data_IF_529078855860
#
_entry.id   IF_529078855860
#
_cell.length_a   1.000
_cell.length_b   1.000
_cell.length_c   1.000
_cell.angle_alpha   90.00
_cell.angle_beta   90.00
_cell.angle_gamma   90.00
#
_symmetry.space_group_name_H-M   'P 1'
#
loop_
_entity.id
_entity.type
_entity.pdbx_description
1 polymer ?
#
# COMPACT_ATOMS: atom_id res chain seq x y z
N UNK A 1 -16.93 -16.56 4.00
CA UNK A 1 -16.22 -17.36 5.58
C UNK A 1 -15.33 -16.33 6.22
N UNK A 2 -15.62 -16.53 7.45
CA UNK A 2 -14.85 -15.99 8.73
C UNK A 2 -13.51 -15.43 9.34
N UNK A 3 -12.47 -14.90 8.92
CA UNK A 3 -11.50 -14.39 9.02
C UNK A 3 -11.21 -14.01 10.08
N UNK A 4 -11.76 -14.11 11.35
CA UNK A 4 -11.74 -13.45 12.82
C UNK A 4 -10.56 -13.98 13.44
N UNK A 5 -9.77 -14.95 13.60
CA UNK A 5 -8.70 -15.66 14.25
C UNK A 5 -7.42 -14.69 13.32
N UNK A 6 -7.20 -14.71 11.89
CA UNK A 6 -6.62 -13.89 11.10
C UNK A 6 -6.65 -12.55 11.61
N UNK A 7 -7.53 -11.79 11.49
CA UNK A 7 -8.00 -10.30 11.42
C UNK A 7 -7.05 -10.12 13.00
N UNK A 8 -7.51 -11.28 14.14
CA UNK A 8 -6.93 -10.76 15.38
C UNK A 8 -5.76 -10.73 15.34
N UNK A 9 -5.12 -11.83 14.51
CA UNK A 9 -3.58 -11.88 14.56
C UNK A 9 -3.14 -10.63 14.09
N UNK A 10 -3.46 -10.13 12.57
CA UNK A 10 -3.48 -9.07 11.82
C UNK A 10 -2.91 -7.88 12.56
N UNK A 11 -4.10 -7.32 13.72
CA UNK A 11 -4.13 -6.37 14.10
C UNK A 11 -2.62 -6.50 15.63
N UNK A 12 -2.62 -7.64 16.29
CA UNK A 12 -1.60 -7.50 16.88
C UNK A 12 -0.47 -7.30 16.66
N UNK A 13 -0.08 -8.12 15.38
CA UNK A 13 1.14 -7.77 14.57
C UNK A 13 1.61 -6.25 14.66
N UNK A 14 0.38 -5.76 14.01
CA UNK A 14 0.66 -4.36 13.66
C UNK A 14 0.74 -3.68 14.77
N UNK A 15 -0.07 -3.99 15.89
CA UNK A 15 0.34 -3.14 16.93
C UNK A 15 1.88 -3.67 17.79
N UNK A 16 1.86 -4.76 17.54
CA UNK A 16 3.76 -4.70 18.01
C UNK A 16 4.57 -4.25 17.18
N UNK A 17 4.31 -3.94 15.71
CA UNK A 17 4.84 -3.45 14.85
C UNK A 17 5.54 -2.05 15.09
N UNK A 18 4.15 -1.68 15.44
CA UNK A 18 4.31 0.39 16.04
C UNK A 18 5.10 0.64 16.77
N UNK A 19 4.65 -0.49 17.66
CA UNK A 19 5.80 0.18 19.14
C UNK A 19 7.39 -0.04 18.86
N UNK A 20 8.02 -1.00 17.71
CA UNK A 20 9.22 -1.22 17.28
C UNK A 20 9.45 0.38 16.71
N UNK A 21 8.36 0.34 15.35
CA UNK A 21 8.62 1.91 14.52
C UNK A 21 8.63 2.73 15.55
N UNK A 22 8.14 3.17 15.89
CA UNK A 22 7.63 4.25 17.17
C UNK A 22 9.52 4.62 17.75
N UNK A 23 10.15 3.59 18.45
CA UNK A 23 10.89 3.24 18.78
C UNK A 23 12.30 3.96 18.53
N UNK A 24 12.94 3.61 16.79
CA UNK A 24 13.42 3.71 15.99
C UNK A 24 13.12 5.29 15.10
N UNK A 25 11.49 5.77 14.84
CA UNK A 25 11.28 7.05 14.16
C UNK A 25 12.18 8.24 14.88
N UNK A 26 12.62 9.30 14.43
CA UNK A 26 13.13 10.29 14.96
C UNK A 26 14.80 9.85 15.79
N UNK A 27 15.31 8.83 15.43
CA UNK A 27 16.42 8.80 15.64
C UNK A 27 17.49 8.45 14.46
N UNK A 28 18.54 8.68 14.67
CA UNK A 28 19.69 8.14 13.63
C UNK A 28 19.72 6.73 13.46
N UNK A 29 19.60 6.31 12.39
CA UNK A 29 19.37 4.80 11.68
C UNK A 29 20.87 4.47 11.25
N UNK A 30 21.23 3.02 11.19
CA UNK A 30 22.04 2.43 10.45
C UNK A 30 21.30 1.66 9.32
N UNK A 31 21.85 2.69 7.94
CA UNK A 31 21.14 2.59 6.97
C UNK A 31 21.68 1.84 6.08
N UNK A 32 21.41 0.99 5.42
CA UNK A 32 22.28 0.09 4.11
C UNK A 32 21.28 0.31 2.88
N UNK A 33 21.89 0.64 2.03
CA UNK A 33 21.26 0.51 0.35
C UNK A 33 21.45 -0.71 -0.09
N UNK A 34 20.35 -1.26 -0.51
CA UNK A 34 20.13 -2.15 -1.34
C UNK A 34 20.63 -2.19 -2.69
N UNK A 35 20.57 -3.19 -3.24
CA UNK A 35 21.27 -3.42 -4.70
C UNK A 35 20.44 -2.45 -5.74
N UNK A 36 18.94 -2.43 -5.88
CA UNK A 36 18.12 -1.71 -6.46
C UNK A 36 17.77 -0.56 -6.07
N UNK A 37 18.91 0.23 -5.22
CA UNK A 37 19.31 1.48 -4.94
C UNK A 37 17.62 1.88 -3.86
N UNK A 38 16.96 1.47 -3.34
CA UNK A 38 16.36 1.21 -1.89
C UNK A 38 17.19 0.98 -0.45
N UNK A 39 16.52 1.75 0.06
CA UNK A 39 17.00 1.71 1.73
C UNK A 39 16.50 0.73 2.41
N UNK A 40 17.77 -0.04 3.51
CA UNK A 40 16.79 -0.45 4.47
C UNK A 40 17.50 -0.41 5.81
N UNK A 41 16.96 -0.26 6.55
CA UNK A 41 17.03 0.46 8.17
C UNK A 41 17.12 -0.62 9.11
N UNK A 42 17.77 -0.53 10.34
CA UNK A 42 17.61 -1.87 11.25
C UNK A 42 16.12 -1.77 11.96
N UNK A 43 15.24 -0.69 11.67
CA UNK A 43 14.09 -0.67 11.96
C UNK A 43 12.96 -1.20 11.08
N UNK A 44 13.35 -1.17 9.91
CA UNK A 44 12.27 -2.77 8.93
C UNK A 44 12.81 -3.71 9.35
N UNK A 45 14.02 -4.04 9.61
CA UNK A 45 14.50 -5.46 10.29
C UNK A 45 13.81 -6.11 11.08
N UNK A 46 13.98 -5.13 11.77
CA UNK A 46 13.02 -5.81 13.65
C UNK A 46 11.57 -5.68 12.78
N UNK A 47 10.78 -4.85 12.16
CA UNK A 47 9.35 -4.77 12.18
C UNK A 47 8.86 -5.87 11.65
N UNK A 48 9.76 -6.28 10.29
CA UNK A 48 9.64 -7.83 9.93
C UNK A 48 9.87 -8.52 10.51
N UNK A 49 10.77 -8.43 11.35
CA UNK A 49 10.81 -10.18 12.50
C UNK A 49 9.69 -10.08 13.34
N UNK A 50 9.49 -9.11 13.80
CA UNK A 50 8.23 -8.60 15.03
C UNK A 50 6.66 -9.60 14.34
N UNK A 51 6.68 -8.74 12.98
CA UNK A 51 5.37 -9.40 12.50
C UNK A 51 5.60 -10.74 11.71
N UNK A 52 6.51 -11.39 11.60
CA UNK A 52 6.79 -12.48 11.39
C UNK A 52 6.48 -13.53 12.25
N UNK A 53 7.11 -13.26 13.41
CA UNK A 53 7.28 -14.19 14.70
C UNK A 53 5.79 -13.77 14.96
N UNK A 54 4.82 -12.86 15.47
CA UNK A 54 3.59 -12.92 15.55
C UNK A 54 2.70 -14.12 14.58
N UNK A 55 2.83 -13.22 13.49
CA UNK A 55 1.77 -14.51 12.40
C UNK A 55 2.50 -16.03 12.84
N UNK A 56 3.85 -16.71 12.66
CA UNK A 56 3.84 -18.09 12.63
C UNK A 56 3.78 -18.56 14.14
N UNK A 57 3.81 -18.01 15.11
CA UNK A 57 3.04 -18.11 16.25
C UNK A 57 1.93 -18.91 16.56
N UNK A 58 1.09 -18.05 15.17
CA UNK A 58 -0.66 -18.55 15.40
C UNK A 58 -0.72 -19.33 14.04
N UNK A 59 0.13 -18.82 13.18
CA UNK A 59 -0.03 -19.78 11.94
C UNK A 59 1.11 -20.22 11.24
N UNK A 60 2.20 -21.33 12.04
CA UNK A 60 2.87 -21.90 11.15
C UNK A 60 3.22 -22.32 10.05
N UNK A 61 1.95 -22.83 9.38
CA UNK A 61 1.97 -23.39 8.05
C UNK A 61 1.48 -22.18 6.67
N UNK A 62 1.05 -20.92 7.59
CA UNK A 62 0.64 -20.45 6.28
C UNK A 62 2.06 -19.67 5.38
N UNK A 63 2.12 -18.98 4.14
CA UNK A 63 2.46 -18.85 3.24
C UNK A 63 3.00 -17.15 3.63
N UNK A 64 4.60 -16.92 3.66
CA UNK A 64 4.99 -15.12 3.85
C UNK A 64 5.36 -14.52 2.90
N UNK A 65 4.96 -13.81 2.18
CA UNK A 65 5.78 -12.42 1.17
C UNK A 65 6.01 -11.36 1.79
N UNK A 66 7.19 -10.49 2.31
CA UNK A 66 7.84 -9.54 2.31
C UNK A 66 8.81 -8.77 1.63
N UNK A 67 9.27 -7.57 1.78
CA UNK A 67 10.61 -6.62 1.18
C UNK A 67 11.34 -7.32 1.48
N UNK A 68 12.05 -7.67 2.88
CA UNK A 68 12.75 -7.79 3.56
C UNK A 68 13.80 -9.40 3.55
N UNK A 69 13.13 -10.48 2.88
CA UNK A 69 13.04 -11.79 3.14
C UNK A 69 12.85 -12.63 1.76
N UNK A 70 12.95 -13.55 2.21
CA UNK A 70 12.58 -14.15 0.63
C UNK A 70 11.40 -15.26 0.77
N UNK A 71 10.71 -15.46 -0.07
CA UNK A 71 9.19 -15.70 0.85
C UNK A 71 9.19 -17.29 0.50
N UNK A 72 8.38 -17.61 1.90
CA UNK A 72 8.39 -18.42 2.85
C UNK A 72 6.80 -19.18 2.30
N UNK A 73 7.26 -20.08 1.45
CA UNK A 73 6.55 -21.02 0.74
C UNK A 73 5.72 -21.86 1.57
N UNK A 74 4.83 -22.24 2.20
CA UNK A 74 4.26 -23.48 2.79
C UNK A 74 2.91 -24.51 2.17
N UNK A 75 2.92 -24.19 0.93
CA UNK A 75 2.13 -24.75 -0.07
C UNK A 75 0.82 -24.28 0.67
N UNK A 76 0.78 -23.01 0.85
CA UNK A 76 -0.78 -22.59 1.60
C UNK A 76 -1.70 -21.73 1.40
N UNK A 77 -2.85 -21.85 1.18
CA UNK A 77 -4.22 -21.01 -0.15
C UNK A 77 -4.03 -19.87 1.09
N UNK A 78 -3.21 -19.96 2.56
CA UNK A 78 -3.07 -18.49 2.81
C UNK A 78 -1.40 -18.10 2.50
N UNK A 79 -1.54 -16.53 1.87
CA UNK A 79 -0.38 -16.04 2.21
C UNK A 79 -0.09 -14.79 2.90
N UNK A 80 0.72 -14.12 3.52
CA UNK A 80 0.19 -12.96 4.38
C UNK A 80 1.77 -12.17 3.85
N UNK A 81 1.00 -10.77 3.25
CA UNK A 81 1.37 -10.00 2.24
C UNK A 81 2.08 -9.06 3.16
N UNK A 82 4.23 -8.48 3.39
CA UNK A 82 4.33 -7.95 4.62
C UNK A 82 5.20 -6.88 4.06
N UNK A 83 4.52 -5.47 4.02
CA UNK A 83 5.69 -4.36 3.51
C UNK A 83 6.47 -3.90 5.44
N UNK A 84 7.49 -3.73 5.82
CA UNK A 84 7.40 -3.55 7.04
C UNK A 84 7.80 -1.89 7.56
N UNK A 85 8.18 -0.96 6.40
CA UNK A 85 8.27 0.22 6.74
C UNK A 85 8.37 0.45 5.17
N UNK A 86 7.02 0.49 4.58
CA UNK A 86 6.88 1.75 2.65
C UNK A 86 7.15 2.98 3.41
N UNK A 87 7.45 3.89 2.49
CA UNK A 87 8.18 4.87 2.85
C UNK A 87 9.79 5.22 3.20
N UNK A 88 10.90 3.89 3.23
CA UNK A 88 11.82 3.95 3.92
C UNK A 88 12.27 5.17 4.08
N UNK A 89 12.75 6.21 2.52
CA UNK A 89 13.30 7.30 2.55
C UNK A 89 12.72 8.58 3.66
N UNK A 90 11.11 8.20 3.62
CA UNK A 90 10.95 9.61 4.29
C UNK A 90 10.90 8.95 6.17
N UNK A 91 11.44 7.69 6.08
CA UNK A 91 11.52 7.30 7.10
C UNK A 91 12.58 8.04 8.42
N UNK A 92 13.68 7.38 7.45
CA UNK A 92 15.27 7.87 7.66
C UNK A 92 15.50 9.51 7.54
N UNK A 93 14.15 10.34 7.10
CA UNK A 93 14.63 12.07 7.07
C UNK A 93 13.50 12.26 8.68
N UNK A 94 12.62 11.23 9.05
CA UNK A 94 11.72 11.97 10.17
C UNK A 94 10.70 12.77 9.42
N UNK A 95 10.22 12.36 7.69
CA UNK A 95 9.47 12.60 7.23
C UNK A 95 7.71 11.75 7.48
N UNK A 96 6.88 12.11 8.52
CA UNK A 96 6.09 11.57 8.98
C UNK A 96 4.90 10.45 7.79
N UNK A 97 5.23 10.66 6.72
CA UNK A 97 4.28 9.96 5.42
C UNK A 97 5.40 8.26 5.29
N UNK A 98 4.84 7.88 6.50
CA UNK A 98 5.88 6.46 6.28
C UNK A 98 4.86 5.21 7.38
N UNK A 99 4.85 3.82 6.47
CA UNK A 99 3.98 3.22 7.86
C UNK A 99 4.18 1.81 7.72
N UNK A 100 3.52 0.94 7.97
CA UNK A 100 3.59 -0.98 7.97
C UNK A 100 2.24 -0.92 7.31
N UNK A 101 2.56 -2.07 6.18
CA UNK A 101 1.72 -2.66 5.43
C UNK A 101 1.48 -4.04 5.92
N UNK A 102 0.37 -4.24 6.03
CA UNK A 102 0.55 -5.74 6.33
C UNK A 102 -0.68 -6.29 5.63
N UNK A 103 -1.14 -6.95 4.49
CA UNK A 103 -1.97 -8.16 3.78
C UNK A 103 -2.08 -9.73 4.25
N UNK A 104 -3.57 -9.94 4.19
CA UNK A 104 -3.84 -11.52 4.37
C UNK A 104 -4.05 -12.06 2.76
N UNK A 105 -3.90 -12.41 2.25
CA UNK A 105 -4.38 -13.07 0.75
C UNK A 105 -4.94 -14.53 0.85
N UNK A 106 -6.12 -15.18 0.32
CA UNK A 106 -6.93 -16.32 0.29
C UNK A 106 -6.82 -16.98 -0.85
N UNK A 107 -6.49 -17.56 -1.48
CA UNK A 107 -6.40 -18.16 -2.58
C UNK A 107 -6.08 -17.21 -3.67
N UNK A 108 -6.59 -16.20 -4.31
CA UNK A 108 -6.64 -15.26 -5.30
C UNK A 108 -7.24 -13.90 -4.66
N UNK A 109 -7.49 -14.02 -3.53
CA UNK A 109 -8.18 -12.69 -3.32
C UNK A 109 -7.56 -12.28 -1.83
N UNK A 110 -7.26 -10.56 -2.19
CA UNK A 110 -6.71 -10.13 -0.73
C UNK A 110 -7.89 -10.10 0.50
N UNK A 111 -8.01 -10.51 1.57
CA UNK A 111 -9.16 -10.78 2.45
C UNK A 111 -9.04 -9.98 3.36
N UNK A 112 -7.81 -9.46 3.88
CA UNK A 112 -7.67 -8.35 5.22
C UNK A 112 -6.67 -7.66 4.52
N UNK A 113 -6.82 -6.26 4.90
CA UNK A 113 -5.37 -5.39 4.92
C UNK A 113 -5.32 -4.15 6.55
N UNK A 114 -4.07 -3.96 6.83
CA UNK A 114 -4.13 -3.21 7.50
C UNK A 114 -2.63 -2.25 7.02
N UNK A 115 -2.93 -1.31 7.01
CA UNK A 115 -2.24 0.03 7.11
C UNK A 115 -2.22 0.65 8.04
N UNK A 116 -0.85 0.95 9.07
CA UNK A 116 -0.49 2.00 10.02
C UNK A 116 0.63 2.57 9.58
N UNK A 117 0.07 3.84 10.47
CA UNK A 117 1.28 5.00 10.18
C UNK A 117 1.46 6.02 11.54
N UNK A 118 2.44 4.91 12.22
CA UNK A 118 2.29 5.28 14.01
C UNK A 118 2.67 6.97 13.88
N UNK A 119 3.34 7.61 12.94
CA UNK A 119 3.98 9.33 13.01
C UNK A 119 3.17 9.80 12.67
N UNK A 120 2.25 9.60 12.05
CA UNK A 120 0.37 10.43 11.81
C UNK A 120 -0.65 9.87 12.49
N UNK A 121 -0.46 9.26 13.66
CA UNK A 121 -1.51 8.43 14.45
C UNK A 121 -2.79 7.89 13.49
N UNK A 122 -2.01 7.06 12.04
CA UNK A 122 -3.29 6.65 11.29
C UNK A 122 -3.30 4.71 11.78
N UNK A 123 -4.71 4.43 11.72
CA UNK A 123 -4.54 2.67 12.01
C UNK A 123 -5.94 2.81 10.31
N UNK A 124 -5.52 1.99 9.55
CA UNK A 124 -6.83 1.53 8.49
C UNK A 124 -6.52 0.21 8.25
N UNK A 125 -7.97 -0.02 8.53
CA UNK A 125 -7.91 -1.69 8.50
C UNK A 125 -9.42 -1.77 7.33
N UNK A 126 -9.32 -2.92 6.96
CA UNK A 126 -10.70 -3.32 5.37
C UNK A 126 -10.31 -4.90 5.67
N UNK A 127 -11.77 -4.95 5.90
CA UNK A 127 -12.01 -7.05 5.49
C UNK A 127 -13.01 -6.98 4.28
N UNK A 128 -12.49 -8.19 3.10
CA UNK A 128 -13.53 -7.85 2.04
C UNK A 128 -14.94 -8.05 2.69
N UNK A 129 -15.74 -7.44 1.90
CA UNK A 129 -17.22 -7.66 2.05
C UNK A 129 -17.89 -6.88 3.41
N UNK A 130 -16.70 -6.40 3.97
CA UNK A 130 -17.15 -5.32 5.27
C UNK A 130 -16.98 -4.13 5.51
N UNK A 131 -16.17 -3.35 4.46
CA UNK A 131 -16.33 -2.12 4.26
C UNK A 131 -14.36 -1.76 5.23
N UNK A 132 -14.09 -0.63 4.20
CA UNK A 132 -12.82 -0.03 5.02
C UNK A 132 -12.45 1.11 6.23
N UNK A 133 -12.01 1.14 7.34
CA UNK A 133 -11.98 2.07 8.51
C UNK A 133 -10.81 2.82 8.17
N UNK A 134 -10.63 4.11 8.89
CA UNK A 134 -9.58 4.38 9.69
C UNK A 134 -9.82 5.04 11.07
N UNK A 135 -9.15 4.94 11.91
CA UNK A 135 -9.49 5.17 13.37
C UNK A 135 -10.97 4.73 13.97
N UNK A 136 -10.88 3.46 13.28
CA UNK A 136 -12.61 3.04 13.48
C UNK A 136 -14.18 3.53 12.48
N UNK A 137 -13.60 4.69 11.90
CA UNK A 137 -14.48 5.51 11.20
C UNK A 137 -14.52 4.66 10.11
N UNK A 138 -15.62 4.55 9.30
CA UNK A 138 -15.73 4.39 8.16
C UNK A 138 -15.63 5.46 7.15
N UNK A 139 -14.71 4.94 5.76
CA UNK A 139 -14.37 5.15 5.09
C UNK A 139 -14.83 5.41 3.88
N UNK A 140 -14.95 6.33 2.43
CA UNK A 140 -15.61 5.96 1.55
C UNK A 140 -14.57 6.96 0.31
N UNK A 141 -14.21 6.52 -0.96
CA UNK A 141 -13.43 7.55 -1.87
C UNK A 141 -14.20 8.42 -2.33
N UNK A 142 -13.71 9.57 -2.71
CA UNK A 142 -14.27 10.60 -3.59
C UNK A 142 -15.85 10.18 -4.11
N UNK A 143 -16.22 11.52 -4.23
CA UNK A 143 -17.85 11.80 -5.14
C UNK A 143 -17.47 12.03 -6.41
N UNK A 144 -16.13 12.17 -6.70
CA UNK A 144 -15.92 12.95 -7.75
C UNK A 144 -15.89 12.59 -9.49
N UNK A 145 -16.62 13.30 -10.57
CA UNK A 145 -17.62 12.57 -11.75
C UNK A 145 -16.19 12.75 -12.71
N UNK A 146 -15.79 14.57 -12.73
CA UNK A 146 -15.33 15.35 -13.48
C UNK A 146 -13.53 15.26 -13.69
N UNK A 147 -12.85 15.11 -14.62
CA UNK A 147 -11.18 15.48 -14.54
C UNK A 147 -10.91 16.98 -13.89
N UNK A 148 -12.03 18.11 -13.77
CA UNK A 148 -11.03 19.39 -13.37
C UNK A 148 -11.33 19.34 -11.94
N UNK A 149 -10.01 19.85 -11.57
CA UNK A 149 -9.64 19.90 -10.02
C UNK A 149 -9.29 18.48 -9.82
N UNK A 150 -9.50 17.55 -10.18
CA UNK A 150 -9.11 16.85 -9.51
C UNK A 150 -7.72 16.41 -8.97
N UNK A 151 -7.89 15.71 -7.94
CA UNK A 151 -6.23 15.25 -7.22
C UNK A 151 -5.30 13.94 -7.53
N UNK A 152 -4.56 13.59 -8.23
CA UNK A 152 -3.99 12.67 -8.66
C UNK A 152 -2.69 12.68 -7.95
N UNK A 153 -2.26 11.39 -7.17
CA UNK A 153 -1.53 11.40 -6.41
C UNK A 153 -0.56 9.93 -7.40
N UNK A 154 0.62 10.19 -7.61
CA UNK A 154 1.41 9.27 -8.60
C UNK A 154 3.24 8.71 -7.79
N UNK A 155 3.31 7.60 -8.17
CA UNK A 155 4.78 6.98 -7.76
C UNK A 155 5.52 6.82 -9.19
N UNK A 156 6.82 7.58 -8.73
CA UNK A 156 8.53 7.48 -8.82
C UNK A 156 9.56 7.36 -8.49
N UNK A 157 9.18 5.72 -8.92
CA UNK A 157 10.37 5.27 -8.19
C UNK A 157 11.28 5.27 -8.88
N UNK A 158 12.96 4.80 -8.32
CA UNK A 158 14.21 5.40 -9.13
C UNK A 158 14.75 4.39 -10.16
N UNK A 159 13.79 3.26 -10.27
CA UNK A 159 13.87 2.51 -11.85
C UNK A 159 13.42 3.19 -12.66
N UNK A 160 14.06 2.95 -13.58
CA UNK A 160 13.08 3.72 -14.96
C UNK A 160 11.64 5.01 -15.08
N UNK A 161 12.69 5.89 -13.99
CA UNK A 161 12.37 7.16 -13.97
C UNK A 161 11.88 8.21 -14.86
N UNK A 162 12.67 8.29 -16.23
CA UNK A 162 12.31 8.76 -17.28
C UNK A 162 11.25 8.37 -18.12
N UNK A 163 10.76 7.02 -18.18
CA UNK A 163 9.59 6.65 -18.59
C UNK A 163 8.67 6.93 -18.16
N UNK A 164 8.78 6.80 -16.57
CA UNK A 164 7.72 7.34 -15.81
C UNK A 164 7.08 8.72 -15.64
N UNK A 165 7.92 9.59 -16.10
CA UNK A 165 7.54 10.95 -16.50
C UNK A 165 6.97 11.26 -17.45
N UNK A 166 7.42 10.59 -18.51
CA UNK A 166 7.09 10.48 -19.64
C UNK A 166 5.62 10.18 -19.65
N UNK A 167 5.16 9.07 -19.27
CA UNK A 167 3.11 8.51 -18.97
C UNK A 167 2.86 9.80 -18.02
N UNK A 168 3.73 10.35 -17.09
CA UNK A 168 2.34 11.28 -16.45
C UNK A 168 2.30 12.67 -17.63
N UNK A 169 3.34 12.83 -18.83
CA UNK A 169 2.97 14.21 -19.76
C UNK A 169 1.18 13.77 -20.17
N UNK A 170 0.79 12.82 -20.01
CA UNK A 170 -0.58 12.69 -21.01
C UNK A 170 -0.88 13.22 -19.62
N UNK A 171 -0.84 14.12 -18.66
CA UNK A 171 -1.54 14.85 -17.65
C UNK A 171 -1.75 16.54 -17.75
N UNK A 172 -0.35 16.73 -18.89
CA UNK A 172 0.51 18.27 -18.63
C UNK A 172 -1.23 19.00 -19.71
N UNK A 173 -1.47 20.12 -19.17
CA UNK A 173 -2.57 20.74 -19.63
C UNK A 173 -4.15 20.68 -19.13
N UNK A 174 -3.98 19.73 -18.20
CA UNK A 174 -5.14 19.37 -17.81
C UNK A 174 -5.56 20.29 -16.39
N UNK A 175 -6.81 20.48 -16.09
CA UNK A 175 -6.80 20.82 -14.80
C UNK A 175 -6.75 20.02 -13.63
N UNK A 176 -5.64 18.88 -13.51
CA UNK A 176 -5.38 18.36 -12.56
C UNK A 176 -4.34 18.19 -11.59
N UNK A 177 -4.46 18.51 -10.45
CA UNK A 177 -3.29 18.64 -9.16
C UNK A 177 -2.62 17.17 -9.10
N UNK A 178 -2.02 17.06 -9.18
CA UNK A 178 -0.44 16.45 -9.31
C UNK A 178 -0.04 15.71 -8.07
N UNK A 179 0.26 15.15 -7.31
CA UNK A 179 1.07 14.74 -5.81
C UNK A 179 1.84 13.78 -5.91
N UNK A 180 2.92 13.86 -5.10
CA UNK A 180 3.77 12.38 -5.06
C UNK A 180 4.72 12.79 -3.70
N UNK A 181 4.38 11.83 -2.40
CA UNK A 181 4.21 11.67 -1.44
C UNK A 181 5.49 10.93 -0.41
N UNK A 182 6.17 10.02 -1.73
CA UNK A 182 7.25 8.74 -1.57
C UNK A 182 6.78 7.55 -0.44
N UNK A 183 5.25 7.37 -0.46
CA UNK A 183 4.97 5.88 0.12
C UNK A 183 4.04 5.45 -0.65
N UNK A 184 3.49 4.54 -0.83
CA UNK A 184 2.42 3.52 -1.97
C UNK A 184 1.07 3.92 -0.79
N UNK A 185 1.90 3.35 0.78
CA UNK A 185 0.48 3.36 1.39
C UNK A 185 -0.53 4.90 1.95
N UNK A 186 0.47 5.59 1.78
CA UNK A 186 -0.54 6.75 1.79
C UNK A 186 -0.74 7.36 0.51
N UNK A 187 -0.61 7.05 -0.48
CA UNK A 187 -1.34 7.42 -1.65
C UNK A 187 -2.51 7.02 -1.70
N UNK A 188 -2.58 5.34 -1.54
CA UNK A 188 -3.70 4.49 -1.07
C UNK A 188 -4.88 4.89 -0.66
N UNK A 189 -4.40 4.89 0.60
CA UNK A 189 -4.76 5.82 2.11
C UNK A 189 -5.80 7.05 1.33
N UNK A 190 -4.87 7.95 0.85
CA UNK A 190 -5.69 9.24 0.45
C UNK A 190 -6.63 8.89 -0.69
N UNK A 191 -6.67 7.87 -1.99
CA UNK A 191 -7.37 7.69 -2.48
C UNK A 191 -8.40 6.97 -1.57
N UNK A 192 -8.50 5.93 -0.65
CA UNK A 192 -9.81 5.11 -0.24
C UNK A 192 -10.53 6.44 1.19
N UNK A 193 -9.57 7.40 1.29
CA UNK A 193 -10.22 8.43 2.12
C UNK A 193 -11.29 9.13 1.35
N UNK A 194 -10.93 9.29 0.00
CA UNK A 194 -11.51 10.51 -0.95
C UNK A 194 -10.91 11.85 -1.21
N UNK A 195 -9.81 11.97 -0.01
CA UNK A 195 -8.30 12.67 -0.72
C UNK A 195 -7.73 12.89 -1.60
N UNK A 196 -7.94 12.29 -2.51
CA UNK A 196 -7.47 12.28 -3.93
C UNK A 196 -8.36 11.59 -4.53
N UNK A 197 -8.51 11.30 -6.00
CA UNK A 197 -9.38 11.04 -6.61
C UNK A 197 -8.95 9.73 -7.20
N UNK A 198 -7.73 9.96 -7.35
CA UNK A 198 -6.91 8.49 -8.07
C UNK A 198 -5.59 8.54 -7.42
N UNK A 199 -4.96 7.29 -8.19
CA UNK A 199 -3.44 7.07 -7.78
C UNK A 199 -2.96 6.29 -9.10
N UNK A 200 -1.42 6.60 -9.62
CA UNK A 200 -1.01 5.77 -11.04
C UNK A 200 0.18 5.15 -10.59
N UNK A 201 0.31 4.45 -10.44
CA UNK A 201 1.65 3.67 -10.01
C UNK A 201 2.38 2.96 -11.50
N UNK A 202 3.69 2.71 -11.61
CA UNK A 202 4.33 2.38 -12.93
C UNK A 202 5.20 1.39 -12.71
N UNK A 203 5.96 1.17 -11.22
CA UNK A 203 6.49 0.21 -10.49
C UNK A 203 5.95 -0.63 -9.66
N UNK A 204 5.59 -1.07 -9.10
CA UNK A 204 5.35 -1.74 -7.64
C UNK A 204 5.50 -3.49 -7.71
N UNK A 205 5.27 -3.61 -5.97
CA UNK A 205 5.42 -5.06 -5.92
C UNK A 205 4.64 -5.47 -4.91
N UNK A 206 3.91 -6.63 -5.03
CA UNK A 206 2.84 -7.07 -4.28
C UNK A 206 2.69 -6.37 -2.71
N UNK A 207 3.72 -6.23 -2.03
CA UNK A 207 3.62 -5.87 -0.58
C UNK A 207 3.60 -4.11 -0.12
N UNK A 208 3.76 -3.63 -1.32
CA UNK A 208 3.44 -2.16 -1.65
C UNK A 208 2.30 -1.90 -1.67
N UNK A 209 1.41 -2.87 -2.39
CA UNK A 209 -0.13 -1.83 -2.49
C UNK A 209 -0.82 -3.37 -1.82
N UNK A 210 -0.35 -4.68 -1.74
CA UNK A 210 -1.51 -5.29 -1.11
C UNK A 210 -2.61 -4.88 -0.25
N UNK A 211 -2.33 -4.17 1.17
CA UNK A 211 -3.41 -4.07 2.02
C UNK A 211 -3.82 -2.78 1.43
N UNK A 212 -3.34 -1.82 0.84
CA UNK A 212 -4.20 -0.71 0.58
C UNK A 212 -5.22 -0.60 -0.88
N UNK A 213 -5.21 -1.92 -1.84
CA UNK A 213 -6.14 -2.70 -2.48
C UNK A 213 -7.34 -2.68 -2.15
N UNK A 214 -7.42 -3.85 -0.90
CA UNK A 214 -8.69 -3.84 0.24
C UNK A 214 -9.14 -3.12 0.31
N UNK A 215 -8.46 -1.70 0.87
CA UNK A 215 -8.70 -0.98 1.38
C UNK A 215 -9.41 0.23 0.57
N UNK A 216 -9.23 -0.25 -0.49
CA UNK A 216 -9.93 1.10 -1.93
C UNK A 216 -10.97 0.77 -2.12
N UNK A 217 -10.55 -0.85 -2.67
CA UNK A 217 -11.90 -1.76 -2.86
C UNK A 217 -13.42 -1.62 -2.04
N UNK A 218 -13.22 -1.69 -0.62
CA UNK A 218 -14.01 -1.70 0.15
C UNK A 218 -14.57 -0.30 0.56
N UNK A 219 -13.82 0.59 0.37
CA UNK A 219 -14.35 1.88 0.42
C UNK A 219 -14.81 2.75 -0.71
N UNK A 220 -15.21 1.85 -1.91
CA UNK A 220 -15.75 2.01 -3.29
C UNK A 220 -15.30 2.57 -4.25
N UNK A 221 -13.57 1.88 -4.03
CA UNK A 221 -12.81 2.36 -5.41
C UNK A 221 -12.64 1.68 -6.71
N UNK A 222 -11.71 1.54 -7.63
CA UNK A 222 -11.41 0.78 -8.66
C UNK A 222 -10.50 0.64 -8.36
N UNK A 223 -9.76 -0.35 -9.22
CA UNK A 223 -8.23 -0.79 -9.46
C UNK A 223 -8.01 -1.68 -10.83
N UNK A 224 -7.43 -1.25 -11.41
CA UNK A 224 -7.28 -2.43 -13.05
C UNK A 224 -5.53 -1.97 -12.84
N UNK A 225 -5.60 -2.51 -13.66
CA UNK A 225 -3.96 -2.60 -14.52
C UNK A 225 -4.37 -1.31 -15.40
N UNK A 226 -2.82 -0.73 -16.31
CA UNK A 226 -2.98 0.60 -16.55
C UNK A 226 -3.47 0.38 -17.70
N UNK A 227 -3.60 -0.78 -18.28
CA UNK A 227 -4.37 -0.57 -19.55
C UNK A 227 -6.14 -1.24 -19.61
N UNK A 228 -6.40 -0.86 -18.16
CA UNK A 228 -7.68 -1.15 -18.13
C UNK A 228 -8.24 -2.72 -18.12
N UNK A 229 -7.43 -3.97 -17.96
CA UNK A 229 -7.42 -5.07 -17.38
C UNK A 229 -7.73 -5.29 -15.94
N UNK A 230 -8.47 -6.51 -15.61
CA UNK A 230 -8.40 -6.56 -14.44
C UNK A 230 -7.06 -6.81 -14.00
N UNK A 231 -6.71 -7.02 -12.80
CA UNK A 231 -5.82 -6.67 -11.99
C UNK A 231 -5.09 -8.17 -11.35
N UNK A 232 -3.39 -8.26 -11.32
CA UNK A 232 -3.12 -9.54 -10.70
C UNK A 232 -2.15 -8.66 -9.95
N UNK A 233 -1.55 -9.48 -8.49
CA UNK A 233 -0.80 -9.18 -7.43
C UNK A 233 0.90 -9.44 -8.72
N UNK A 234 0.76 -10.21 -9.45
CA UNK A 234 2.29 -9.93 -10.32
C UNK A 234 1.97 -9.01 -11.34
N UNK A 235 1.26 -8.21 -11.11
CA UNK A 235 1.38 -7.16 -12.37
C UNK A 235 2.63 -5.65 -11.37
N UNK A 236 3.11 -4.76 -12.45
CA UNK A 236 3.70 -4.00 -11.86
C UNK A 236 3.01 -2.32 -11.84
N UNK A 237 2.25 -2.03 -13.09
CA UNK A 237 1.28 -0.81 -13.13
C UNK A 237 0.01 -1.05 -12.49
N UNK A 238 -0.50 -0.16 -12.18
CA UNK A 238 -1.58 0.01 -11.67
C UNK A 238 -2.28 1.64 -11.69
N UNK A 239 -3.71 1.54 -12.45
CA UNK A 239 -4.77 2.86 -11.78
C UNK A 239 -5.62 2.25 -10.91
N UNK A 240 -5.51 3.43 -9.78
CA UNK A 240 -6.20 3.15 -8.44
C UNK A 240 -7.31 4.38 -8.66
N UNK A 241 -8.55 4.32 -8.18
CA UNK A 241 -9.26 5.25 -8.53
C UNK A 241 -10.54 5.29 -7.37
N UNK A 242 -11.32 6.26 -7.73
CA UNK A 242 -12.67 6.73 -6.80
C UNK A 242 -13.87 5.67 -7.82
N UNK A 243 -13.52 4.98 -8.76
CA UNK A 243 -14.35 4.51 -9.52
C UNK A 243 -14.89 5.08 -11.38
N UNK A 244 -15.13 6.26 -10.18
CA UNK A 244 -15.92 7.15 -11.43
C UNK A 244 -15.35 7.67 -12.36
N UNK A 245 -14.27 8.31 -12.16
CA UNK A 245 -13.31 8.49 -12.80
C UNK A 245 -12.44 7.71 -13.79
N UNK A 246 -12.28 6.59 -13.36
CA UNK A 246 -11.62 5.42 -13.94
C UNK A 246 -11.19 5.23 -15.48
N UNK A 247 -12.62 5.18 -16.01
CA UNK A 247 -12.44 5.31 -17.52
C UNK A 247 -11.70 6.23 -18.10
N UNK A 248 -12.40 7.47 -17.31
CA UNK A 248 -11.52 8.93 -17.98
C UNK A 248 -9.69 8.91 -18.07
N UNK A 249 -9.37 8.65 -16.96
CA UNK A 249 -8.31 8.23 -16.26
C UNK A 249 -7.69 7.72 -17.18
N UNK A 250 -8.10 6.25 -17.52
CA UNK A 250 -7.25 5.11 -18.55
C UNK A 250 -7.50 5.64 -20.06
N UNK A 251 -7.86 6.75 -20.40
CA UNK A 251 -8.18 7.15 -21.52
C UNK A 251 -7.38 8.09 -22.00
N UNK A 252 -6.50 8.95 -20.49
CA UNK A 252 -5.45 9.94 -20.51
C UNK A 252 -4.17 9.16 -20.76
N UNK A 253 -4.24 8.07 -20.00
CA UNK A 253 -3.08 7.19 -19.67
C UNK A 253 -2.38 6.01 -21.21
N UNK A 254 -3.48 5.73 -21.94
CA UNK A 254 -3.55 4.85 -23.13
C UNK A 254 -3.49 6.01 -24.61
N UNK A 255 -2.96 7.90 -24.44
CA UNK A 255 -2.53 8.59 -25.22
C UNK A 255 -0.98 8.57 -25.38
#
# INVERSE_FOLDING_TARGET
>A
MRFDKEKSVLIQAGKNASRIFIRYYGKTQKIKQKDNKSLVSQADLEVNKTIINTIKKAFPNHNIMTEESKFDDQNSDFTWIIDPIDGTHNFVRNIPICGISVALKYKKDIVLGHIIMPAMNINAFAQKGKGAFVNGKRIKVSAKKELDNCVVVYELSYNKRHEKIENLKSFSGKPIDLRNFGAAIYHLLLVATGKADAFVIFSTNPWDVAAGFVLVEEAGGKISGIRGKSYSLSDTKFLISNGRLHGQLLNLLLR
#
